data_IF_277599512853
#
_entry.id   IF_277599512853
#
_cell.length_a   1.000
_cell.length_b   1.000
_cell.length_c   1.000
_cell.angle_alpha   90.00
_cell.angle_beta   90.00
_cell.angle_gamma   90.00
#
_symmetry.space_group_name_H-M   'P 1'
#
loop_
_entity.id
_entity.type
_entity.pdbx_description
1 polymer ?
#
# COMPACT_ATOMS: atom_id res chain seq x y z
N UNK A 1 -9.12 6.46 -17.54
CA UNK A 1 -10.27 5.47 -17.22
C UNK A 1 -11.13 4.98 -17.43
N UNK A 2 -12.34 5.77 -18.05
CA UNK A 2 -13.70 5.49 -18.84
C UNK A 2 -12.99 5.29 -20.15
N UNK A 3 -12.28 5.73 -20.98
CA UNK A 3 -11.99 5.20 -22.35
C UNK A 3 -10.82 3.20 -22.43
N UNK A 4 -10.99 2.90 -20.88
CA UNK A 4 -9.76 1.74 -21.09
C UNK A 4 -10.85 0.76 -20.24
N UNK A 5 -11.91 1.22 -19.44
CA UNK A 5 -12.89 0.20 -18.77
C UNK A 5 -14.26 -0.38 -19.04
N UNK A 6 -14.94 -0.94 -19.06
CA UNK A 6 -16.35 -0.92 -19.36
C UNK A 6 -16.63 -0.44 -18.09
N UNK A 7 -16.80 -0.54 -16.97
CA UNK A 7 -17.28 0.32 -15.76
C UNK A 7 -16.05 1.01 -15.17
N UNK A 8 -16.78 2.33 -14.82
CA UNK A 8 -15.93 2.85 -13.37
C UNK A 8 -16.52 3.18 -12.58
N UNK A 9 -16.28 3.38 -11.35
CA UNK A 9 -16.88 3.10 -10.27
C UNK A 9 -15.82 4.17 -9.53
N UNK A 10 -15.69 5.47 -8.88
CA UNK A 10 -15.26 6.68 -8.45
C UNK A 10 -15.62 6.83 -6.87
N UNK A 11 -14.97 6.32 -6.15
CA UNK A 11 -15.18 6.53 -4.66
C UNK A 11 -14.56 7.35 -3.88
N UNK A 12 -15.13 8.08 -2.82
CA UNK A 12 -14.47 9.19 -1.96
C UNK A 12 -15.05 8.72 -0.44
N UNK A 13 -13.84 8.88 0.28
CA UNK A 13 -14.18 8.74 1.96
C UNK A 13 -15.24 9.75 2.29
N UNK A 14 -14.83 10.74 2.03
CA UNK A 14 -16.06 12.05 2.58
C UNK A 14 -17.07 11.81 1.77
N UNK A 15 -17.56 11.29 0.94
CA UNK A 15 -18.56 11.28 -0.28
C UNK A 15 -18.64 12.66 -1.34
N UNK A 16 -17.59 13.23 -1.42
CA UNK A 16 -17.66 14.40 -2.05
C UNK A 16 -17.83 14.06 -3.50
N UNK A 17 -17.27 13.24 -3.88
CA UNK A 17 -17.50 12.67 -5.44
C UNK A 17 -17.19 11.15 -5.52
N UNK A 18 -18.58 10.47 -6.53
CA UNK A 18 -19.02 9.25 -6.77
C UNK A 18 -19.63 8.45 -5.75
N UNK A 19 -19.10 7.06 -5.10
CA UNK A 19 -19.31 6.46 -4.20
C UNK A 19 -18.86 7.06 -2.77
N UNK A 20 -19.52 7.44 -1.70
CA UNK A 20 -18.66 7.48 -0.71
C UNK A 20 -18.46 5.93 -0.03
N UNK A 21 -17.19 6.07 0.69
CA UNK A 21 -16.62 5.32 2.07
C UNK A 21 -15.55 4.37 0.76
N UNK A 22 -15.04 3.45 1.45
CA UNK A 22 -14.10 2.49 1.07
C UNK A 22 -14.42 1.83 -0.01
N UNK A 23 -13.15 1.67 -0.61
CA UNK A 23 -13.06 0.27 -2.22
C UNK A 23 -13.46 -0.72 -1.53
N UNK A 24 -13.59 -1.29 -0.56
CA UNK A 24 -13.70 -2.83 -0.12
C UNK A 24 -15.24 -2.42 -0.17
N UNK A 25 -16.19 -1.48 0.49
CA UNK A 25 -17.66 -1.15 0.23
C UNK A 25 -18.16 -1.80 -1.26
N UNK A 26 -17.35 -0.94 -2.21
CA UNK A 26 -17.54 -1.11 -3.85
C UNK A 26 -17.71 -2.28 -4.02
N UNK A 27 -16.87 -3.17 -3.67
CA UNK A 27 -16.23 -4.45 -4.19
C UNK A 27 -17.83 -5.30 -3.66
N UNK A 28 -18.05 -5.27 -2.16
CA UNK A 28 -19.25 -5.80 -1.83
C UNK A 28 -20.92 -5.66 -2.30
N UNK A 29 -20.71 -4.31 -2.62
CA UNK A 29 -22.14 -3.96 -2.84
C UNK A 29 -22.32 -4.55 -4.70
N UNK A 30 -21.51 -4.76 -5.31
CA UNK A 30 -20.97 -4.87 -7.02
C UNK A 30 -21.05 -6.70 -6.68
N UNK A 31 -20.30 -7.32 -6.33
CA UNK A 31 -20.92 -8.81 -6.06
C UNK A 31 -22.42 -9.15 -5.45
N UNK A 32 -22.62 -8.59 -4.64
CA UNK A 32 -23.77 -8.40 -3.58
C UNK A 32 -25.27 -8.10 -4.65
N UNK A 33 -24.68 -6.81 -5.88
CA UNK A 33 -25.55 -6.88 -7.01
C UNK A 33 -25.79 -7.99 -8.38
N UNK A 34 -24.96 -8.66 -7.87
CA UNK A 34 -25.02 -10.12 -8.65
C UNK A 34 -24.10 -10.01 -9.67
N UNK A 35 -23.15 -9.35 -9.71
CA UNK A 35 -21.81 -9.10 -10.59
C UNK A 35 -20.75 -10.46 -10.62
N UNK A 36 -20.23 -11.08 -11.36
CA UNK A 36 -19.52 -12.05 -10.79
C UNK A 36 -18.07 -11.32 -11.36
N UNK A 37 -16.80 -11.87 -10.83
CA UNK A 37 -15.37 -11.28 -11.47
C UNK A 37 -14.16 -12.42 -11.33
N UNK A 38 -13.64 -12.67 -12.32
CA UNK A 38 -12.84 -14.08 -11.99
C UNK A 38 -11.34 -13.59 -11.42
N UNK A 39 -11.10 -11.91 -11.21
CA UNK A 39 -9.96 -11.48 -10.42
C UNK A 39 -9.87 -10.33 -10.42
N UNK A 40 -9.46 -10.25 -9.48
CA UNK A 40 -9.29 -8.42 -8.56
C UNK A 40 -7.41 -8.23 -9.02
N UNK A 41 -7.26 -7.47 -9.11
CA UNK A 41 -5.88 -6.91 -9.39
C UNK A 41 -6.01 -5.11 -8.75
N UNK A 42 -5.39 -5.26 -7.06
CA UNK A 42 -5.52 -4.14 -6.34
C UNK A 42 -3.88 -3.29 -6.03
N UNK A 43 -4.10 -1.89 -6.50
CA UNK A 43 -3.11 -1.36 -6.27
C UNK A 43 -2.97 -0.52 -5.54
N UNK A 44 -2.44 0.15 -4.54
CA UNK A 44 -2.69 0.97 -3.28
C UNK A 44 -2.01 1.09 -2.30
N UNK A 45 -2.17 1.78 -0.87
CA UNK A 45 -1.56 1.58 -0.01
C UNK A 45 -1.72 0.20 0.37
N UNK A 46 -0.58 -0.47 1.07
CA UNK A 46 -0.31 -1.25 1.81
C UNK A 46 -1.88 -1.87 2.59
N UNK A 47 -2.45 -0.94 3.80
CA UNK A 47 -3.59 -1.11 4.23
C UNK A 47 -4.73 -1.65 3.39
N UNK A 48 -4.95 -1.03 2.38
CA UNK A 48 -6.05 -1.05 1.59
C UNK A 48 -6.16 -2.34 0.58
N UNK A 49 -4.62 -2.67 0.43
CA UNK A 49 -4.43 -4.24 -0.84
C UNK A 49 -4.77 -5.07 0.78
N UNK A 50 -3.96 -5.12 2.09
CA UNK A 50 -4.65 -5.79 3.25
C UNK A 50 -5.96 -6.00 3.26
N UNK A 51 -6.76 -5.37 3.07
CA UNK A 51 -8.69 -5.66 3.03
C UNK A 51 -8.73 -5.98 2.19
N UNK A 52 -8.53 -5.71 1.11
CA UNK A 52 -8.99 -6.12 -0.28
C UNK A 52 -8.68 -7.54 -0.42
N UNK A 53 -7.62 -8.26 -0.27
CA UNK A 53 -7.48 -9.35 0.05
C UNK A 53 -8.10 -10.21 0.68
N UNK A 54 -8.59 -9.55 2.13
CA UNK A 54 -9.62 -10.11 3.22
C UNK A 54 -10.45 -10.30 2.42
N UNK A 55 -10.94 -9.29 2.02
CA UNK A 55 -12.51 -9.45 1.47
C UNK A 55 -12.36 -10.21 0.40
N UNK A 56 -11.63 -9.97 -0.57
CA UNK A 56 -11.78 -10.82 -2.11
C UNK A 56 -11.55 -12.55 -1.35
N UNK A 57 -10.91 -12.86 -0.57
CA UNK A 57 -10.47 -14.28 -0.09
C UNK A 57 -11.68 -14.77 0.38
N UNK A 58 -12.68 -13.74 1.13
CA UNK A 58 -13.91 -14.03 1.56
C UNK A 58 -14.98 -14.95 0.27
N UNK A 59 -14.54 -14.02 -0.65
CA UNK A 59 -15.74 -13.97 -1.86
C UNK A 59 -15.02 -15.36 -2.79
N UNK A 60 -14.06 -15.67 -2.27
CA UNK A 60 -13.35 -16.36 -3.47
C UNK A 60 -12.77 -16.16 -4.59
N UNK A 61 -12.50 -14.95 -4.82
CA UNK A 61 -12.15 -14.18 -5.74
C UNK A 61 -10.50 -14.09 -5.77
N UNK A 62 -9.62 -14.98 -6.92
CA UNK A 62 -8.38 -14.51 -6.94
C UNK A 62 -7.68 -13.13 -7.00
N UNK A 63 -6.84 -12.96 -6.27
CA UNK A 63 -6.26 -11.24 -5.64
C UNK A 63 -4.67 -11.16 -6.11
N UNK A 64 -4.34 -10.69 -7.44
CA UNK A 64 -2.89 -10.18 -7.61
C UNK A 64 -2.41 -8.68 -6.90
N UNK A 65 -1.92 -8.40 -6.03
CA UNK A 65 -1.61 -6.66 -5.76
C UNK A 65 -0.14 -6.66 -6.41
N UNK A 66 -0.01 -5.01 -6.07
CA UNK A 66 1.40 -5.47 -6.65
C UNK A 66 1.69 -4.11 -5.55
N UNK A 67 2.43 -5.02 -4.96
CA UNK A 67 3.24 -4.41 -3.68
C UNK A 67 4.69 -3.57 -3.81
N UNK A 68 4.46 -2.29 -2.81
CA UNK A 68 5.54 -1.22 -2.51
C UNK A 68 6.33 -1.19 -1.23
N UNK A 69 7.06 -2.19 -1.27
CA UNK A 69 7.97 -2.29 -0.55
C UNK A 69 9.13 -1.42 -0.60
N UNK A 70 10.04 -0.89 -0.03
CA UNK A 70 11.39 -0.08 0.17
C UNK A 70 12.32 -0.66 -0.82
N UNK A 71 12.68 0.08 -1.93
CA UNK A 71 13.71 -0.16 -2.96
C UNK A 71 14.86 0.65 -2.84
N UNK A 72 15.93 0.26 -2.96
CA UNK A 72 17.37 1.02 -3.07
C UNK A 72 17.95 0.58 -4.29
N UNK A 73 18.43 -1.08 -4.97
CA UNK A 73 19.19 -1.16 -5.94
C UNK A 73 17.71 -1.12 -7.21
N UNK A 74 16.77 -1.67 -6.56
CA UNK A 74 15.51 -2.54 -8.02
C UNK A 74 16.32 -3.38 -8.60
N UNK A 75 17.87 -4.13 -8.51
CA UNK A 75 18.53 -5.05 -9.19
C UNK A 75 18.02 -6.35 -8.67
N UNK A 76 17.97 -6.71 -7.30
CA UNK A 76 18.02 -8.01 -6.60
C UNK A 76 19.01 -8.22 -5.86
N UNK A 77 20.27 -7.31 -5.83
CA UNK A 77 21.17 -7.00 -4.90
C UNK A 77 21.08 -6.95 -3.52
N UNK A 78 20.34 -6.06 -2.88
CA UNK A 78 20.25 -5.46 -1.62
C UNK A 78 19.45 -6.57 -0.92
N UNK A 79 18.56 -6.79 -1.41
CA UNK A 79 17.19 -7.66 -0.40
C UNK A 79 16.49 -6.55 0.28
N UNK A 80 16.70 -5.11 0.22
CA UNK A 80 15.75 -4.25 0.81
C UNK A 80 13.86 -4.16 0.78
N UNK A 81 13.49 -4.92 -0.91
CA UNK A 81 12.47 -4.90 -1.55
C UNK A 81 11.93 -6.40 -1.26
N UNK A 82 12.49 -7.02 0.09
CA UNK A 82 12.00 -8.47 0.39
C UNK A 82 10.83 -8.28 1.31
N UNK A 83 10.19 -9.14 0.77
CA UNK A 83 8.78 -9.41 1.24
C UNK A 83 8.46 -11.28 1.73
N UNK A 84 7.63 -11.56 2.51
CA UNK A 84 6.97 -13.01 2.66
C UNK A 84 6.14 -13.30 2.27
N UNK A 85 5.90 -14.48 0.87
CA UNK A 85 4.91 -14.19 0.04
C UNK A 85 5.05 -16.14 -0.01
N UNK A 86 3.73 -17.18 0.71
CA UNK A 86 3.78 -18.44 1.13
C UNK A 86 4.46 -18.92 1.67
N UNK A 87 5.29 -18.38 2.67
CA UNK A 87 5.87 -18.32 3.74
C UNK A 87 7.37 -18.48 3.45
N UNK A 88 7.67 -18.15 1.66
CA UNK A 88 8.84 -17.90 0.95
C UNK A 88 9.33 -16.40 1.34
N UNK A 89 10.58 -15.95 1.50
CA UNK A 89 11.12 -14.90 0.94
C UNK A 89 11.26 -14.74 -0.25
N UNK A 90 10.92 -13.05 -0.75
CA UNK A 90 10.77 -13.11 -2.03
C UNK A 90 11.51 -11.52 -2.10
N UNK A 91 11.92 -11.21 -3.76
CA UNK A 91 12.17 -9.88 -4.06
C UNK A 91 11.61 -8.90 -4.97
N UNK A 92 10.73 -8.17 -4.07
CA UNK A 92 9.54 -7.56 -4.84
C UNK A 92 10.04 -7.05 -6.43
N UNK A 93 11.72 -6.61 -6.40
CA UNK A 93 12.06 -5.92 -7.47
C UNK A 93 12.22 -7.03 -8.77
N UNK A 94 12.63 -8.11 -8.44
CA UNK A 94 12.74 -9.48 -9.24
C UNK A 94 12.55 -10.43 -9.57
N UNK A 95 11.44 -10.94 -8.22
CA UNK A 95 10.29 -11.96 -7.95
C UNK A 95 8.88 -11.27 -8.23
N UNK A 96 8.98 -9.85 -8.69
CA UNK A 96 7.81 -9.56 -8.45
C UNK A 96 7.66 -8.17 -9.31
N UNK A 97 7.21 -6.79 -9.19
CA UNK A 97 6.36 -6.56 -8.00
C UNK A 97 4.92 -6.89 -7.16
N UNK A 98 3.92 -7.87 -8.43
CA UNK A 98 3.17 -8.36 -8.73
C UNK A 98 3.16 -10.15 -7.89
N UNK A 99 2.03 -10.12 -7.04
CA UNK A 99 1.97 -11.40 -6.05
C UNK A 99 0.70 -11.72 -5.83
N UNK A 100 0.32 -13.06 -5.30
CA UNK A 100 -0.87 -13.42 -5.00
C UNK A 100 -1.06 -12.95 -3.65
N UNK A 101 -2.15 -11.94 -3.62
CA UNK A 101 -2.42 -11.00 -2.42
C UNK A 101 -2.78 -11.89 -1.42
N UNK A 102 -3.27 -13.24 -1.49
CA UNK A 102 -4.02 -14.13 -0.06
C UNK A 102 -2.69 -14.62 0.27
N UNK A 103 -1.84 -15.05 -0.66
CA UNK A 103 -0.20 -15.11 0.63
C UNK A 103 1.05 -14.50 0.80
N UNK A 104 0.76 -12.61 0.82
CA UNK A 104 1.58 -12.12 0.95
C UNK A 104 1.15 -12.24 2.82
N UNK A 105 2.49 -11.48 3.45
CA UNK A 105 2.45 -11.58 4.90
C UNK A 105 2.36 -9.67 4.77
N UNK A 106 1.46 -9.32 5.20
CA UNK A 106 0.99 -7.76 5.10
C UNK A 106 1.61 -7.49 6.13
N UNK A 107 1.38 -8.10 7.35
CA UNK A 107 1.71 -7.24 8.86
C UNK A 107 3.45 -7.23 8.80
N UNK A 108 4.37 -8.11 8.38
CA UNK A 108 5.31 -7.86 8.05
C UNK A 108 5.75 -6.71 6.98
N UNK A 109 5.51 -6.46 5.86
CA UNK A 109 5.34 -5.66 4.73
C UNK A 109 4.79 -4.46 5.27
N UNK A 110 4.11 -3.83 5.73
CA UNK A 110 3.64 -2.85 6.87
C UNK A 110 4.75 -2.48 7.50
N UNK A 111 5.13 -3.38 8.48
CA UNK A 111 5.94 -3.54 9.46
C UNK A 111 7.77 -2.51 8.81
N UNK A 112 8.00 -3.01 7.82
CA UNK A 112 9.21 -2.56 7.15
C UNK A 112 9.21 -1.36 6.54
N UNK A 113 7.46 -0.98 5.94
CA UNK A 113 7.99 0.27 5.11
C UNK A 113 7.72 1.38 6.37
N UNK A 114 7.72 1.15 7.51
CA UNK A 114 7.57 2.33 8.63
C UNK A 114 9.02 2.27 8.73
N UNK A 115 9.84 1.91 8.90
CA UNK A 115 11.99 1.13 8.95
C UNK A 115 12.17 3.56 8.99
N UNK A 116 11.80 4.10 8.22
CA UNK A 116 12.54 4.93 7.65
C UNK A 116 11.59 6.40 8.52
N UNK A 117 10.47 5.90 8.84
CA UNK A 117 9.38 6.90 8.95
C UNK A 117 10.41 7.97 10.05
N UNK A 118 11.09 8.17 10.69
CA UNK A 118 11.78 9.11 11.59
C UNK A 118 12.63 9.95 11.01
N UNK A 119 13.40 9.34 10.32
CA UNK A 119 14.68 9.55 9.32
C UNK A 119 13.38 10.90 8.42
N UNK A 120 12.87 9.87 7.51
CA UNK A 120 11.90 11.15 6.53
C UNK A 120 11.19 11.91 7.39
N UNK A 121 10.61 11.85 8.16
CA UNK A 121 9.67 13.03 9.20
C UNK A 121 11.17 13.87 9.34
N UNK A 122 11.87 13.97 9.91
CA UNK A 122 13.24 14.85 10.21
C UNK A 122 13.67 15.37 9.14
N UNK A 123 13.86 14.64 7.61
CA UNK A 123 14.03 15.28 6.68
C UNK A 123 12.72 15.89 5.93
N UNK A 124 11.70 16.18 6.52
CA UNK A 124 10.90 16.50 5.69
C UNK A 124 10.76 17.98 6.93
N UNK A 125 10.83 18.19 8.12
CA UNK A 125 11.15 19.26 8.87
C UNK A 125 11.97 20.22 8.90
N UNK A 126 13.37 19.77 8.49
CA UNK A 126 14.46 20.60 7.92
C UNK A 126 14.28 21.24 6.71
N UNK A 127 13.52 20.32 5.45
CA UNK A 127 13.45 20.95 4.73
C UNK A 127 12.55 21.70 4.72
N UNK A 128 11.07 21.74 5.30
CA UNK A 128 10.23 22.96 5.92
C UNK A 128 10.53 24.38 6.40
N UNK A 129 11.33 23.97 7.33
CA UNK A 129 11.81 25.12 8.74
C UNK A 129 12.67 26.22 8.06
N UNK A 130 13.33 24.99 6.87
CA UNK A 130 14.70 25.55 6.33
C UNK A 130 15.87 26.23 7.72
N UNK A 131 16.38 27.30 7.83
CA UNK A 131 17.94 27.94 8.63
C UNK A 131 17.21 28.05 10.25
N UNK A 132 15.63 27.80 10.41
CA UNK A 132 14.83 27.88 11.64
C UNK A 132 14.65 26.30 12.50
N UNK A 133 14.85 25.66 11.28
CA UNK A 133 15.52 23.98 12.10
C UNK A 133 16.69 24.31 12.78
N UNK A 134 17.22 24.24 13.96
CA UNK A 134 18.04 24.33 15.09
C UNK A 134 17.60 23.41 15.80
N UNK A 135 18.38 22.40 15.41
CA UNK A 135 18.00 20.82 16.01
C UNK A 135 17.67 20.85 17.73
N UNK A 136 16.47 20.43 17.81
CA UNK A 136 15.33 21.28 18.80
C UNK A 136 14.11 20.45 19.04
N UNK A 137 13.76 19.00 18.77
CA UNK A 137 12.31 18.46 19.13
C UNK A 137 11.96 18.80 20.82
N UNK A 138 11.85 19.89 21.22
CA UNK A 138 11.30 20.10 22.52
C UNK A 138 11.87 19.41 23.51
N UNK A 139 13.19 18.97 23.51
CA UNK A 139 13.85 18.31 24.23
C UNK A 139 15.34 18.36 24.32
N UNK A 140 15.82 19.23 23.06
CA UNK A 140 16.91 19.72 22.54
C UNK A 140 17.40 21.04 23.01
N UNK A 141 17.73 21.59 23.79
CA UNK A 141 18.23 22.92 24.27
C UNK A 141 19.08 23.49 23.05
N UNK A 142 18.76 24.34 22.08
CA UNK A 142 19.00 24.89 21.18
C UNK A 142 20.28 25.79 21.11
N UNK A 143 21.53 25.46 20.58
CA UNK A 143 22.36 26.13 21.10
C UNK A 143 22.86 27.46 22.27
N UNK A 144 22.14 27.01 23.03
CA UNK A 144 22.22 28.55 24.16
C UNK A 144 22.28 27.49 25.38
#
# INVERSE_FOLDING_TARGET
MKEVSGNLYVTTDDGSYGRSGMVTQTITDLVQDGKHYDVCVAIGPMIMMKFVCKLTKELEIPTIVSLNPIMVDGTGMCGACRVTVGGKVKFACVDGPEFDGHLVNFDEAMQRQLIYKTAEGRAFLKAKEGDTHHGGCGNCGGDK
#
